data_IF_722087755137
#
_entry.id   IF_722087755137
#
_cell.length_a   1.000
_cell.length_b   1.000
_cell.length_c   1.000
_cell.angle_alpha   90.00
_cell.angle_beta   90.00
_cell.angle_gamma   90.00
#
_symmetry.space_group_name_H-M   'P 1'
#
loop_
_entity.id
_entity.type
_entity.pdbx_description
1 polymer ?
#
# COMPACT_ATOMS: atom_id res chain seq x y z
N UNK A 1 6.14 10.54 6.95
CA UNK A 1 5.61 10.49 5.17
C UNK A 1 5.02 9.20 4.85
N UNK A 2 4.66 8.00 5.25
CA UNK A 2 3.44 7.39 5.30
C UNK A 2 1.94 8.24 5.67
N UNK A 3 1.88 8.68 6.59
CA UNK A 3 0.81 9.98 6.77
C UNK A 3 0.76 10.75 6.00
N UNK A 4 1.33 11.66 5.24
CA UNK A 4 1.89 12.96 4.91
C UNK A 4 1.58 12.17 3.05
N UNK A 5 2.05 11.70 2.56
CA UNK A 5 1.70 11.11 0.75
C UNK A 5 0.89 9.88 0.96
N UNK A 6 1.40 8.80 1.29
CA UNK A 6 0.87 7.32 1.11
C UNK A 6 -0.32 7.94 1.26
N UNK A 7 -1.12 7.89 2.70
CA UNK A 7 -2.44 7.78 3.27
C UNK A 7 -2.84 9.00 2.64
N UNK A 8 -2.47 10.08 1.61
CA UNK A 8 -3.56 10.78 0.67
C UNK A 8 -3.98 10.37 0.03
N UNK A 9 -2.75 9.88 -0.72
CA UNK A 9 -3.02 9.57 -2.45
C UNK A 9 -4.08 8.15 -2.46
N UNK A 10 -3.89 7.18 -1.32
CA UNK A 10 -4.51 6.06 -1.32
C UNK A 10 -6.10 6.92 -1.26
N UNK A 11 -6.52 7.52 -0.26
CA UNK A 11 -7.60 7.83 -0.12
C UNK A 11 -8.46 9.22 -1.14
N UNK A 12 -7.84 9.88 -1.74
CA UNK A 12 -8.11 10.44 -2.53
C UNK A 12 -8.40 9.27 -4.46
N UNK A 13 -7.94 8.48 -4.76
CA UNK A 13 -8.19 7.44 -5.43
C UNK A 13 -9.24 7.04 -5.18
N UNK A 14 -10.79 7.63 -6.34
CA UNK A 14 -11.38 6.93 -6.29
C UNK A 14 -11.55 5.34 -6.42
N UNK A 15 -12.85 4.99 -5.59
CA UNK A 15 -13.32 3.10 -5.31
C UNK A 15 -12.04 2.86 -3.83
N UNK A 16 -11.28 3.72 -3.55
CA UNK A 16 -10.50 2.93 -2.45
C UNK A 16 -11.49 3.22 -1.11
N UNK A 17 -11.96 2.09 -0.37
CA UNK A 17 -12.59 2.02 0.96
C UNK A 17 -11.81 1.93 2.01
N UNK A 18 -10.35 2.49 2.03
CA UNK A 18 -9.40 2.31 3.30
C UNK A 18 -8.28 1.96 3.32
N UNK A 19 -7.42 1.91 3.96
CA UNK A 19 -5.87 1.85 3.71
C UNK A 19 -5.76 1.86 5.54
N UNK A 20 -4.68 0.80 6.06
CA UNK A 20 -3.87 0.59 6.94
C UNK A 20 -2.98 0.62 6.58
N UNK A 21 -1.87 0.99 7.61
CA UNK A 21 -0.65 1.42 7.43
C UNK A 21 -0.14 -0.11 8.88
N UNK A 22 0.49 -0.75 8.58
CA UNK A 22 0.93 -1.23 9.91
C UNK A 22 2.62 -1.47 9.82
N UNK A 23 2.87 -1.92 11.32
CA UNK A 23 3.96 -2.38 11.20
C UNK A 23 4.18 -3.13 12.28
N UNK A 24 5.59 -3.98 12.80
CA UNK A 24 5.85 -4.93 13.28
C UNK A 24 7.59 -4.80 13.85
N UNK A 25 7.77 -4.80 15.00
CA UNK A 25 8.97 -4.85 15.74
C UNK A 25 9.49 -6.39 15.57
N UNK A 26 10.79 -6.41 15.00
CA UNK A 26 11.56 -7.29 15.00
C UNK A 26 12.83 -7.66 15.16
N UNK A 27 13.44 -7.57 16.34
CA UNK A 27 14.57 -7.17 17.01
C UNK A 27 15.05 -5.63 16.37
N UNK A 28 16.08 -6.16 15.85
CA UNK A 28 16.77 -4.17 15.70
C UNK A 28 15.82 -4.01 14.25
N UNK A 29 15.24 -4.71 13.61
CA UNK A 29 14.37 -4.14 12.56
C UNK A 29 12.72 -3.65 12.55
N UNK A 30 12.48 -3.03 12.20
CA UNK A 30 10.97 -2.81 11.89
C UNK A 30 10.18 -2.88 10.89
N UNK A 31 9.38 -3.99 10.39
CA UNK A 31 8.50 -4.43 8.64
C UNK A 31 7.62 -3.22 8.70
N UNK A 32 7.07 -2.84 7.64
CA UNK A 32 6.01 -1.97 7.51
C UNK A 32 4.78 -2.72 6.58
N UNK A 33 3.91 -2.76 6.42
CA UNK A 33 3.09 -3.10 5.20
C UNK A 33 1.75 -2.00 5.44
N UNK A 34 1.49 -1.60 4.11
CA UNK A 34 0.47 -0.95 3.58
C UNK A 34 -0.57 -2.15 3.00
N UNK A 35 -1.97 -2.29 3.84
CA UNK A 35 -2.73 -2.55 3.50
C UNK A 35 -4.06 -1.98 2.44
N UNK A 36 -4.17 -1.54 1.57
CA UNK A 36 -5.82 -1.23 1.20
C UNK A 36 -6.45 -1.51 0.71
N UNK A 37 -7.78 -1.36 0.84
CA UNK A 37 -9.05 -2.05 0.32
C UNK A 37 -9.88 -1.08 -1.39
N UNK A 38 -10.01 -1.66 -1.57
CA UNK A 38 -10.51 -1.04 -2.97
C UNK A 38 -11.59 -1.83 -3.71
N UNK A 39 -12.83 -1.28 -4.30
CA UNK A 39 -13.96 -1.53 -4.80
C UNK A 39 -13.84 -2.23 -6.34
N UNK A 40 -12.82 -2.16 -6.60
CA UNK A 40 -12.73 -3.11 -8.07
C UNK A 40 -11.10 -3.09 -8.27
N UNK A 41 -10.84 -4.04 -9.28
CA UNK A 41 -9.21 -4.37 -9.79
C UNK A 41 -9.22 -2.71 -11.06
N UNK A 42 -10.26 -2.07 -11.43
CA UNK A 42 -9.98 -0.85 -12.10
C UNK A 42 -9.56 0.18 -11.58
N UNK A 43 -10.28 0.21 -10.13
CA UNK A 43 -10.10 0.99 -9.01
C UNK A 43 -8.05 1.04 -8.23
N UNK A 44 -7.42 -0.61 -8.46
CA UNK A 44 -6.55 -0.37 -7.99
C UNK A 44 -5.65 -0.27 -9.01
N UNK A 45 -5.64 -0.28 -10.56
CA UNK A 45 -5.14 0.24 -11.47
C UNK A 45 -5.20 1.74 -11.70
N UNK A 46 -6.47 2.51 -11.37
CA UNK A 46 -6.31 3.70 -11.37
C UNK A 46 -5.34 4.59 -10.25
N UNK A 47 -4.67 3.33 -9.72
CA UNK A 47 -3.53 4.07 -8.28
C UNK A 47 -2.36 3.44 -8.74
N UNK A 48 -2.15 2.39 -8.78
CA UNK A 48 -0.84 1.68 -8.89
C UNK A 48 -0.41 1.54 -10.31
N UNK A 49 -1.50 1.93 -11.27
CA UNK A 49 -0.69 2.23 -12.76
C UNK A 49 -1.20 0.50 -13.72
N UNK A 50 -1.08 0.00 -14.90
CA UNK A 50 -1.09 -0.52 -15.76
C UNK A 50 -0.54 -2.14 -15.22
N UNK A 51 0.51 -2.05 -13.97
CA UNK A 51 1.27 -3.35 -13.57
C UNK A 51 1.00 -3.13 -12.00
N UNK A 52 0.12 -3.32 -11.51
CA UNK A 52 -1.10 -3.35 -10.13
C UNK A 52 -0.12 -4.72 -9.36
N UNK A 53 0.93 -5.48 -9.78
CA UNK A 53 1.77 -6.38 -8.94
C UNK A 53 3.01 -5.98 -8.75
N UNK A 54 3.34 -4.38 -9.15
CA UNK A 54 4.49 -3.94 -8.67
C UNK A 54 3.80 -2.41 -7.62
N UNK A 55 4.42 -2.13 -6.58
CA UNK A 55 4.50 -1.84 -5.52
C UNK A 55 4.94 -0.35 -5.95
N UNK A 56 4.10 0.57 -5.64
CA UNK A 56 4.15 1.85 -5.75
C UNK A 56 4.95 2.41 -4.48
N UNK A 57 6.16 3.07 -4.62
CA UNK A 57 6.91 4.09 -4.11
C UNK A 57 7.09 5.41 -4.49
N UNK A 58 7.59 5.78 -3.34
CA UNK A 58 7.74 7.15 -3.25
C UNK A 58 9.23 7.83 -3.62
N UNK A 59 9.70 8.63 -3.72
CA UNK A 59 11.10 9.05 -3.79
C UNK A 59 11.76 9.49 -2.27
N UNK A 60 10.75 9.07 -1.77
CA UNK A 60 11.15 9.14 0.01
C UNK A 60 11.54 8.18 0.79
N UNK A 61 10.82 6.77 -0.33
CA UNK A 61 11.29 6.07 0.39
C UNK A 61 12.20 5.64 0.52
N UNK A 62 13.01 5.88 -0.95
CA UNK A 62 15.07 5.07 -0.65
C UNK A 62 15.95 6.16 0.61
N UNK A 63 15.22 7.14 1.34
CA UNK A 63 15.26 7.49 2.31
C UNK A 63 15.82 6.89 3.36
N UNK A 64 14.65 5.79 3.24
CA UNK A 64 14.25 5.31 5.23
C UNK A 64 14.09 3.93 5.36
N UNK A 65 13.79 3.42 3.72
CA UNK A 65 13.76 1.42 3.81
C UNK A 65 15.24 1.00 3.77
N UNK A 66 15.75 0.41 4.75
CA UNK A 66 16.15 -0.53 4.90
C UNK A 66 16.34 -1.68 3.35
N UNK A 67 14.88 -2.55 3.36
CA UNK A 67 14.90 -2.87 2.36
C UNK A 67 13.50 -2.88 1.24
N UNK A 68 12.88 -3.04 0.31
CA UNK A 68 11.77 -3.17 -0.09
C UNK A 68 11.09 -4.44 -1.14
N UNK A 69 10.06 -4.84 -0.91
CA UNK A 69 9.51 -5.92 -1.87
C UNK A 69 8.98 -5.11 -2.63
N UNK A 70 9.36 -6.00 -3.90
CA UNK A 70 8.95 -5.70 -5.35
C UNK A 70 7.56 -5.86 -5.87
N UNK A 71 6.76 -6.67 -4.98
CA UNK A 71 5.68 -7.41 -5.60
C UNK A 71 4.50 -7.05 -4.70
N UNK A 72 3.54 -6.78 -5.34
CA UNK A 72 2.20 -6.72 -4.19
C UNK A 72 1.30 -7.72 -4.37
N UNK A 73 1.15 -8.75 -3.35
CA UNK A 73 -0.32 -9.18 -3.73
C UNK A 73 -1.65 -8.72 -3.27
N UNK A 74 -2.59 -9.21 -4.08
CA UNK A 74 -3.97 -8.97 -4.51
C UNK A 74 -5.12 -10.16 -3.78
N UNK A 75 -5.99 -10.05 -2.82
CA UNK A 75 -6.61 -10.72 -2.10
C UNK A 75 -7.92 -10.70 -2.21
N UNK A 76 -9.11 -11.33 -2.35
CA UNK A 76 -10.54 -10.87 -2.86
C UNK A 76 -11.19 -11.17 -0.78
N UNK A 77 -11.61 -9.93 -0.61
CA UNK A 77 -12.38 -9.63 0.47
C UNK A 77 -13.33 -10.66 0.04
N UNK A 78 -13.83 -11.57 0.49
CA UNK A 78 -14.91 -12.66 -0.25
C UNK A 78 -16.09 -12.55 1.55
N UNK A 79 -15.18 -12.15 3.07
CA UNK A 79 -16.11 -11.82 4.01
C UNK A 79 -15.29 -10.87 5.00
N UNK A 80 -16.38 -10.06 5.29
CA UNK A 80 -15.90 -8.82 6.47
C UNK A 80 -16.98 -8.68 7.66
N UNK A 81 -16.86 -8.74 8.93
CA UNK A 81 -17.59 -8.16 9.86
C UNK A 81 -18.08 -6.84 9.99
#
# INVERSE_FOLDING_TARGET
>A
MLQRTGLADYTATPGNKGVYFTRRELGERTEFYAISIWESWEAIKAFAGDDPEVAVYYPEDDAFLLDREHGVEHYEVFASA
#
